data_IF_949149263101
#
_entry.id   IF_949149263101
#
_cell.length_a   1.000
_cell.length_b   1.000
_cell.length_c   1.000
_cell.angle_alpha   90.00
_cell.angle_beta   90.00
_cell.angle_gamma   90.00
#
_symmetry.space_group_name_H-M   'P 1'
#
loop_
_entity.id
_entity.type
_entity.pdbx_description
1 polymer ?
#
# COMPACT_ATOMS: atom_id res chain seq x y z
N UNK A 1 -37.75 15.79 8.37
CA UNK A 1 -37.92 15.47 6.47
C UNK A 1 -37.94 13.84 6.56
N UNK A 2 -38.74 13.83 5.72
CA UNK A 2 -39.25 12.23 5.15
C UNK A 2 -38.08 12.32 3.67
N UNK A 3 -37.11 11.06 3.46
CA UNK A 3 -35.95 11.09 2.88
C UNK A 3 -36.30 10.33 1.78
N UNK A 4 -36.86 10.86 0.17
CA UNK A 4 -36.94 10.78 -0.94
C UNK A 4 -36.42 9.34 -1.29
N UNK A 5 -37.14 8.62 -1.38
CA UNK A 5 -36.80 7.34 -2.11
C UNK A 5 -36.70 7.02 -3.50
N UNK A 6 -35.74 6.35 -4.05
CA UNK A 6 -36.00 6.57 -5.57
C UNK A 6 -37.08 6.06 -6.53
N UNK A 7 -38.24 4.72 -5.84
CA UNK A 7 -39.25 4.71 -6.65
C UNK A 7 -39.77 5.41 -6.44
N UNK A 8 -39.77 6.61 -5.57
CA UNK A 8 -40.65 8.49 -5.44
C UNK A 8 -40.38 8.95 -6.81
N UNK A 9 -38.81 9.05 -7.01
CA UNK A 9 -38.51 9.94 -8.45
C UNK A 9 -38.72 9.47 -9.53
N UNK A 10 -38.57 7.97 -9.41
CA UNK A 10 -38.88 7.16 -10.91
C UNK A 10 -40.47 7.46 -11.40
N UNK A 11 -41.17 7.19 -10.20
CA UNK A 11 -42.98 7.83 -10.30
C UNK A 11 -43.04 8.48 -10.80
N UNK A 12 -42.40 9.65 -9.80
CA UNK A 12 -42.94 11.53 -10.64
C UNK A 12 -41.98 11.43 -12.36
N UNK A 13 -40.76 10.91 -12.70
CA UNK A 13 -40.53 11.26 -14.03
C UNK A 13 -41.32 10.72 -14.56
N UNK A 14 -42.12 9.42 -14.39
CA UNK A 14 -42.88 8.77 -15.42
C UNK A 14 -44.69 10.12 -15.55
N UNK A 15 -44.43 10.21 -14.68
CA UNK A 15 -45.81 10.86 -14.39
C UNK A 15 -45.28 12.40 -15.86
N UNK A 16 -44.13 12.63 -15.21
CA UNK A 16 -44.34 14.19 -15.86
C UNK A 16 -43.86 13.92 -17.23
N UNK A 17 -43.32 12.55 -17.84
CA UNK A 17 -43.17 11.78 -18.88
C UNK A 17 -44.83 11.83 -19.85
N UNK A 18 -45.44 11.23 -18.87
CA UNK A 18 -46.83 11.39 -19.83
C UNK A 18 -47.64 12.81 -19.89
N UNK A 19 -47.45 13.48 -18.82
CA UNK A 19 -47.87 14.58 -19.41
C UNK A 19 -47.47 15.93 -19.92
N UNK A 20 -45.77 15.35 -20.53
CA UNK A 20 -45.40 15.94 -21.80
C UNK A 20 -45.67 15.53 -22.81
N UNK A 21 -46.25 14.22 -23.17
CA UNK A 21 -46.66 13.39 -23.85
C UNK A 21 -48.17 14.50 -24.69
N UNK A 22 -48.67 14.90 -23.81
CA UNK A 22 -50.09 15.54 -23.66
C UNK A 22 -49.68 17.03 -24.11
N UNK A 23 -48.41 17.59 -24.41
CA UNK A 23 -48.19 18.88 -24.99
C UNK A 23 -48.11 19.58 -24.27
N UNK A 24 -47.92 19.61 -22.55
CA UNK A 24 -47.09 20.80 -21.91
C UNK A 24 -45.82 20.76 -21.82
N UNK A 25 -45.00 21.66 -22.38
CA UNK A 25 -43.50 21.80 -22.52
C UNK A 25 -43.29 22.43 -21.43
N UNK A 26 -43.99 23.30 -20.11
CA UNK A 26 -43.83 24.03 -18.97
C UNK A 26 -42.89 23.04 -17.93
N UNK A 27 -42.82 21.62 -17.93
CA UNK A 27 -41.92 20.38 -16.78
C UNK A 27 -40.79 19.93 -17.21
N UNK A 28 -40.18 20.73 -18.58
CA UNK A 28 -39.05 19.75 -19.00
C UNK A 28 -38.17 20.15 -18.19
N UNK A 29 -38.18 21.70 -17.04
CA UNK A 29 -36.81 22.27 -16.33
C UNK A 29 -37.00 20.50 -15.09
N UNK A 30 -38.37 20.31 -14.60
CA UNK A 30 -38.65 19.71 -13.61
C UNK A 30 -37.73 18.22 -14.13
N UNK A 31 -38.28 18.12 -15.19
CA UNK A 31 -37.67 16.09 -15.95
C UNK A 31 -36.56 16.40 -15.56
N UNK A 32 -35.70 17.34 -16.22
CA UNK A 32 -34.03 17.24 -15.93
C UNK A 32 -33.78 17.50 -14.52
N UNK A 33 -34.14 18.07 -13.84
CA UNK A 33 -33.74 17.90 -12.38
C UNK A 33 -34.06 16.39 -11.54
N UNK A 34 -35.62 15.85 -11.60
CA UNK A 34 -35.94 14.41 -11.74
C UNK A 34 -34.91 13.73 -12.37
N UNK A 35 -34.15 13.50 -13.38
CA UNK A 35 -33.72 12.84 -13.97
C UNK A 35 -32.27 13.12 -13.13
N UNK A 36 -31.66 14.12 -12.88
CA UNK A 36 -30.57 14.61 -11.90
C UNK A 36 -30.63 13.91 -10.92
N UNK A 37 -31.53 13.62 -10.14
CA UNK A 37 -31.93 13.59 -8.62
C UNK A 37 -31.76 11.91 -8.46
N UNK A 38 -32.36 11.40 -9.98
CA UNK A 38 -32.52 9.80 -9.84
C UNK A 38 -30.84 9.29 -10.14
N UNK A 39 -29.94 10.06 -11.31
CA UNK A 39 -28.60 9.65 -11.05
C UNK A 39 -28.05 9.34 -9.97
N UNK A 40 -27.98 11.17 -9.21
CA UNK A 40 -27.32 10.74 -8.02
C UNK A 40 -28.02 9.84 -7.10
N UNK A 41 -29.23 9.10 -7.00
CA UNK A 41 -29.58 7.90 -6.39
C UNK A 41 -29.35 6.62 -6.80
N UNK A 42 -28.99 6.62 -8.22
CA UNK A 42 -28.41 5.54 -9.17
C UNK A 42 -26.92 5.35 -9.05
N UNK A 43 -25.23 6.19 -8.37
CA UNK A 43 -24.76 6.27 -8.04
C UNK A 43 -24.41 5.52 -6.94
N UNK A 44 -24.56 4.16 -6.59
CA UNK A 44 -23.82 3.16 -6.04
C UNK A 44 -23.23 2.31 -6.76
N UNK A 45 -22.22 3.32 -7.76
CA UNK A 45 -20.87 2.26 -8.49
C UNK A 45 -20.18 2.85 -7.30
N UNK A 46 -20.05 3.31 -5.72
CA UNK A 46 -18.74 3.57 -5.31
C UNK A 46 -17.83 2.12 -5.16
N UNK A 47 -18.77 1.08 -5.08
CA UNK A 47 -18.03 -0.74 -5.31
C UNK A 47 -17.16 -0.15 -6.63
N UNK A 48 -16.13 -0.88 -6.37
CA UNK A 48 -15.28 -1.38 -8.05
C UNK A 48 -15.48 -2.35 -8.11
N UNK A 49 -15.13 -2.20 -9.82
CA UNK A 49 -15.81 -3.86 -10.55
C UNK A 49 -14.82 -4.61 -9.71
N UNK A 50 -15.24 -5.97 -9.24
CA UNK A 50 -14.64 -7.37 -8.74
C UNK A 50 -14.43 -7.32 -7.51
N UNK A 51 -14.23 -6.27 -6.64
CA UNK A 51 -14.31 -5.86 -5.37
C UNK A 51 -15.17 -7.29 -4.38
N UNK A 52 -16.23 -7.12 -4.51
CA UNK A 52 -17.49 -7.74 -4.08
C UNK A 52 -16.76 -9.83 -4.11
N UNK A 53 -15.98 -10.16 -5.13
CA UNK A 53 -14.93 -11.19 -4.87
C UNK A 53 -14.07 -11.20 -4.43
N UNK A 54 -13.17 -10.18 -4.64
CA UNK A 54 -12.10 -9.97 -3.85
C UNK A 54 -12.22 -10.25 -2.07
N UNK A 55 -13.60 -9.50 -2.00
CA UNK A 55 -13.57 -9.19 -0.45
C UNK A 55 -14.30 -10.64 0.12
N UNK A 56 -14.84 -11.48 -0.64
CA UNK A 56 -15.25 -12.60 -0.39
C UNK A 56 -14.32 -13.84 -0.44
N UNK A 57 -13.13 -13.91 -1.04
CA UNK A 57 -11.90 -14.70 -0.97
C UNK A 57 -11.05 -13.99 0.16
N UNK A 58 -10.97 -13.05 0.71
CA UNK A 58 -10.35 -12.98 1.95
C UNK A 58 -11.77 -13.07 3.13
N UNK A 59 -13.09 -13.33 2.99
CA UNK A 59 -13.42 -12.86 3.97
C UNK A 59 -14.00 -11.98 5.05
N UNK A 60 -14.09 -10.52 4.10
CA UNK A 60 -14.31 -9.65 4.53
C UNK A 60 -15.65 -9.39 4.18
N UNK A 61 -16.73 -8.68 4.78
CA UNK A 61 -18.28 -8.29 4.66
C UNK A 61 -17.80 -7.36 3.47
N UNK A 62 -18.74 -7.04 2.33
CA UNK A 62 -19.14 -6.10 1.71
C UNK A 62 -19.82 -4.75 2.43
N UNK A 63 -18.86 -3.84 2.26
CA UNK A 63 -19.98 -2.57 3.08
C UNK A 63 -21.17 -1.90 3.08
N UNK A 64 -21.96 -1.53 3.72
CA UNK A 64 -23.25 -1.62 3.91
C UNK A 64 -23.97 0.03 3.25
N UNK A 65 -23.03 0.81 3.15
CA UNK A 65 -23.11 2.34 2.10
C UNK A 65 -21.20 3.17 2.14
N UNK A 66 -21.51 3.64 1.26
CA UNK A 66 -20.38 4.62 0.64
C UNK A 66 -19.65 5.25 1.78
N UNK A 67 -20.13 5.41 2.96
CA UNK A 67 -19.62 6.33 3.89
C UNK A 67 -18.57 5.06 4.61
N UNK A 68 -18.88 4.09 5.12
CA UNK A 68 -18.49 2.95 5.62
C UNK A 68 -17.49 2.81 4.62
N UNK A 69 -17.35 2.22 3.32
CA UNK A 69 -16.03 2.26 2.30
C UNK A 69 -15.45 3.40 1.95
N UNK A 70 -15.51 4.28 2.16
CA UNK A 70 -14.13 5.09 2.68
C UNK A 70 -13.84 5.06 3.30
N UNK A 71 -14.30 5.08 4.80
CA UNK A 71 -13.67 4.93 5.83
C UNK A 71 -12.92 3.42 5.80
N UNK A 72 -13.38 2.98 5.51
CA UNK A 72 -12.78 1.22 5.16
C UNK A 72 -11.16 1.65 4.47
N UNK A 73 -11.26 2.48 3.27
CA UNK A 73 -10.64 2.55 2.27
C UNK A 73 -9.30 3.79 2.93
N UNK A 74 -9.61 4.23 4.18
CA UNK A 74 -8.58 5.47 4.76
C UNK A 74 -7.76 4.67 5.68
N UNK A 75 -8.84 3.73 6.22
CA UNK A 75 -7.88 2.96 7.41
C UNK A 75 -7.08 2.25 6.70
N UNK A 76 -7.19 1.41 5.74
CA UNK A 76 -6.54 0.37 4.87
C UNK A 76 -5.46 0.97 4.36
N UNK A 77 -5.24 2.25 3.24
CA UNK A 77 -4.30 3.09 3.16
C UNK A 77 -3.78 3.54 4.59
N UNK A 78 -4.00 4.13 5.43
CA UNK A 78 -3.18 4.33 6.91
C UNK A 78 -2.43 3.56 7.23
N UNK A 79 -3.21 1.60 7.06
CA UNK A 79 -1.84 0.94 7.39
C UNK A 79 -1.04 0.64 7.17
N UNK A 80 -1.29 0.95 5.07
CA UNK A 80 -0.24 0.72 4.17
C UNK A 80 1.21 2.01 4.60
N UNK A 81 0.40 2.71 5.09
CA UNK A 81 1.50 3.75 5.47
C UNK A 81 2.38 3.72 6.39
N UNK A 82 1.49 3.12 7.48
CA UNK A 82 2.75 3.08 8.77
C UNK A 82 3.70 1.61 7.89
N UNK A 83 3.08 0.94 7.41
CA UNK A 83 3.56 -0.38 7.17
C UNK A 83 5.09 0.12 6.52
N UNK A 84 4.63 1.02 5.30
CA UNK A 84 6.22 1.41 4.82
C UNK A 84 6.68 2.53 5.72
N UNK A 85 6.65 2.95 6.24
CA UNK A 85 7.23 3.66 7.05
C UNK A 85 8.02 3.20 8.00
N UNK A 86 7.54 1.88 8.83
CA UNK A 86 8.48 1.14 9.50
C UNK A 86 9.19 0.44 8.70
N UNK A 87 9.70 0.11 7.50
CA UNK A 87 10.18 -0.46 6.78
C UNK A 87 10.93 0.27 6.52
N UNK A 88 10.72 1.70 6.07
CA UNK A 88 11.82 2.37 5.79
C UNK A 88 13.18 2.97 6.78
N UNK A 89 12.90 2.69 8.25
CA UNK A 89 12.89 3.14 9.26
C UNK A 89 13.83 1.62 9.20
N UNK A 90 13.81 0.44 9.34
CA UNK A 90 14.51 -0.88 9.46
C UNK A 90 15.89 -0.76 8.33
N UNK A 91 15.74 -0.17 6.89
CA UNK A 91 16.46 0.03 5.68
C UNK A 91 17.38 1.31 6.03
N UNK A 92 17.39 1.61 7.00
CA UNK A 92 18.31 3.17 7.66
C UNK A 92 19.41 2.24 8.46
N UNK A 93 18.87 1.00 9.14
CA UNK A 93 19.64 0.50 10.07
C UNK A 93 20.89 -0.80 9.90
N UNK A 94 21.25 -1.00 8.49
CA UNK A 94 21.38 -2.16 8.62
C UNK A 94 22.92 -1.86 8.95
N UNK A 95 23.42 -2.55 9.61
CA UNK A 95 24.96 -2.71 10.31
C UNK A 95 25.67 -2.33 9.68
N UNK A 96 26.31 -1.34 8.95
CA UNK A 96 27.65 -1.15 8.43
C UNK A 96 28.25 -2.41 9.07
N UNK A 97 28.49 -3.66 7.25
CA UNK A 97 29.54 -4.63 7.71
C UNK A 97 30.69 -4.09 8.48
N UNK A 98 30.91 -4.44 9.68
CA UNK A 98 32.40 -4.02 10.40
C UNK A 98 33.24 -5.18 10.01
N UNK A 99 33.96 -4.44 8.88
CA UNK A 99 34.93 -5.21 8.61
C UNK A 99 35.94 -4.72 9.44
N UNK A 100 36.99 -5.92 10.03
CA UNK A 100 37.85 -5.75 11.04
C UNK A 100 39.45 -4.99 10.56
N UNK A 101 39.98 -4.24 11.31
CA UNK A 101 41.02 -3.95 10.83
C UNK A 101 42.23 -4.55 10.70
N UNK A 102 43.25 -4.69 9.88
CA UNK A 102 44.44 -5.09 9.17
C UNK A 102 45.28 -5.45 9.91
N UNK A 103 45.66 -6.67 10.56
CA UNK A 103 46.70 -7.09 11.59
C UNK A 103 47.85 -6.80 10.97
N UNK A 104 48.94 -6.13 11.58
CA UNK A 104 50.04 -6.18 11.01
C UNK A 104 51.31 -7.56 11.16
N UNK A 105 52.20 -7.24 9.78
CA UNK A 105 53.11 -9.06 9.94
C UNK A 105 54.08 -8.87 11.36
N UNK A 106 54.07 -10.07 12.37
CA UNK A 106 55.24 -9.46 13.70
C UNK A 106 56.44 -9.82 13.06
N UNK A 107 56.67 -8.94 13.68
CA UNK A 107 58.65 -9.07 14.17
C UNK A 107 58.91 -10.32 14.25
N UNK A 108 59.75 -11.06 13.64
CA UNK A 108 60.00 -13.06 13.52
C UNK A 108 61.19 -12.93 14.52
N UNK A 109 62.14 -11.78 13.92
CA UNK A 109 63.35 -11.88 14.84
C UNK A 109 63.57 -11.61 16.11
N UNK A 110 62.63 -11.13 17.02
CA UNK A 110 62.60 -11.53 18.26
C UNK A 110 61.84 -12.51 18.84
N UNK A 111 61.13 -13.43 18.23
CA UNK A 111 60.60 -14.94 18.53
C UNK A 111 60.79 -15.79 18.32
N UNK A 112 61.02 -16.67 19.44
CA UNK A 112 61.02 -18.17 18.98
C UNK A 112 60.71 -18.61 18.16
N UNK A 113 61.22 -19.46 16.55
CA UNK A 113 60.72 -19.90 15.12
C UNK A 113 59.41 -20.54 15.24
N UNK A 114 59.21 -21.31 16.51
CA UNK A 114 58.14 -22.22 16.03
C UNK A 114 56.70 -20.86 16.64
N UNK A 115 56.94 -20.02 17.16
CA UNK A 115 55.93 -19.16 17.55
C UNK A 115 55.42 -18.16 16.30
N UNK A 116 56.75 -17.91 15.78
CA UNK A 116 56.92 -16.73 14.79
C UNK A 116 55.98 -17.30 13.16
N UNK A 117 56.10 -18.73 13.48
CA UNK A 117 55.24 -19.42 12.16
C UNK A 117 53.51 -19.56 12.72
N UNK A 118 53.70 -19.55 13.56
CA UNK A 118 52.21 -19.77 14.70
C UNK A 118 51.31 -18.11 14.23
N UNK A 119 52.04 -16.79 14.88
CA UNK A 119 52.00 -15.60 14.51
C UNK A 119 51.62 -15.31 13.01
N UNK A 120 52.28 -15.70 12.10
CA UNK A 120 52.21 -15.22 10.86
C UNK A 120 51.13 -16.23 10.12
N UNK A 121 50.92 -16.98 10.40
CA UNK A 121 49.81 -17.69 9.71
C UNK A 121 48.62 -17.46 10.15
N UNK A 122 48.62 -16.77 11.83
CA UNK A 122 47.09 -16.39 12.18
C UNK A 122 46.94 -15.06 11.61
N UNK A 123 47.70 -14.02 11.64
CA UNK A 123 47.78 -12.69 10.64
C UNK A 123 47.36 -12.90 9.08
N UNK A 124 48.20 -14.08 8.24
CA UNK A 124 47.78 -14.57 7.25
C UNK A 124 46.27 -14.42 7.02
N UNK A 125 45.84 -15.90 7.54
CA UNK A 125 44.11 -16.02 7.61
C UNK A 125 43.53 -15.02 8.14
N UNK A 126 43.86 -13.85 8.79
CA UNK A 126 42.98 -13.08 9.11
C UNK A 126 42.81 -11.78 8.36
N UNK A 127 43.96 -12.05 7.76
CA UNK A 127 43.94 -10.30 6.72
C UNK A 127 43.42 -11.41 4.70
N UNK A 128 43.48 -12.50 5.21
CA UNK A 128 42.53 -12.97 4.02
C UNK A 128 41.25 -12.82 4.03
N UNK A 129 40.48 -13.37 5.29
CA UNK A 129 39.23 -13.35 5.31
C UNK A 129 38.81 -11.63 5.45
N UNK A 130 39.42 -10.88 5.82
CA UNK A 130 39.26 -9.10 6.03
C UNK A 130 39.05 -9.04 4.41
N UNK A 131 39.90 -9.47 3.26
CA UNK A 131 39.85 -8.79 1.76
C UNK A 131 38.99 -9.76 1.35
N UNK A 132 38.71 -10.86 1.74
CA UNK A 132 37.03 -11.54 1.35
C UNK A 132 36.14 -10.88 1.25
N UNK A 133 36.35 -10.40 2.77
CA UNK A 133 34.83 -9.55 3.36
C UNK A 133 34.97 -7.83 2.81
N UNK A 134 35.56 -6.89 2.07
CA UNK A 134 36.17 -6.25 1.86
C UNK A 134 35.70 -6.30 0.23
N UNK A 135 36.02 -7.60 -0.44
CA UNK A 135 35.45 -8.37 -1.97
C UNK A 135 34.18 -8.42 -2.37
N UNK A 136 33.43 -9.01 -1.41
CA UNK A 136 32.34 -9.76 -1.19
C UNK A 136 31.16 -8.98 -1.84
N UNK A 137 30.89 -7.62 -2.07
CA UNK A 137 30.49 -6.68 -2.38
C UNK A 137 30.42 -6.47 -4.12
N UNK A 138 31.32 -7.06 -4.97
CA UNK A 138 31.40 -6.88 -6.15
C UNK A 138 31.51 -8.05 -7.15
N UNK A 139 30.26 -8.19 -7.63
CA UNK A 139 29.73 -9.35 -8.52
C UNK A 139 28.81 -8.94 -9.55
#
# INVERSE_FOLDING_TARGET
MTTITREEVKAFIEQIESDLSNGWEAQIFELKLARIALASLEENEFIPKNLDKALGVVGVALPESKEEFNFQTECWIQRLIDRVIRYADEFKEQPVPVVPEEKPMPNSLSMYAVDAVAAIAEVRGWNACRSAMLNGGKS
#
